data_IF_995255311310
#
_entry.id   IF_995255311310
#
_cell.length_a   1.000
_cell.length_b   1.000
_cell.length_c   1.000
_cell.angle_alpha   90.00
_cell.angle_beta   90.00
_cell.angle_gamma   90.00
#
_symmetry.space_group_name_H-M   'P 1'
#
loop_
_entity.id
_entity.type
_entity.pdbx_description
1 polymer ?
#
# COMPACT_ATOMS: atom_id res chain seq x y z
N UNK A 1 63.12 -25.28 -39.12
CA UNK A 1 61.94 -25.43 -38.19
C UNK A 1 62.65 -25.63 -36.80
N UNK A 2 61.17 -24.73 -36.06
CA UNK A 2 61.11 -24.79 -34.44
C UNK A 2 61.07 -23.31 -34.34
N UNK A 3 59.59 -23.23 -34.13
CA UNK A 3 58.85 -22.15 -33.23
C UNK A 3 58.92 -21.61 -32.47
N UNK A 4 58.32 -20.28 -32.32
CA UNK A 4 57.71 -19.30 -31.57
C UNK A 4 56.97 -19.85 -30.24
N UNK A 5 57.37 -19.34 -28.87
CA UNK A 5 56.41 -19.17 -27.87
C UNK A 5 56.26 -17.65 -27.74
N UNK A 6 55.13 -17.01 -27.75
CA UNK A 6 54.76 -15.72 -27.19
C UNK A 6 53.84 -15.57 -25.77
N UNK A 7 54.03 -16.12 -24.61
CA UNK A 7 53.22 -16.07 -23.51
C UNK A 7 52.47 -15.09 -23.28
N UNK A 8 51.31 -14.65 -23.51
CA UNK A 8 50.23 -13.84 -23.70
C UNK A 8 49.29 -14.43 -22.04
N UNK A 9 49.60 -13.12 -20.99
CA UNK A 9 48.82 -13.48 -19.98
C UNK A 9 47.14 -13.38 -20.10
N UNK A 10 46.36 -13.38 -20.12
CA UNK A 10 44.85 -12.89 -19.94
C UNK A 10 44.95 -12.52 -18.50
N UNK A 11 44.55 -11.59 -18.27
CA UNK A 11 44.24 -11.12 -16.67
C UNK A 11 42.54 -11.02 -17.34
N UNK A 12 41.40 -11.65 -16.75
CA UNK A 12 40.18 -12.00 -17.03
C UNK A 12 40.03 -11.27 -15.39
N UNK A 13 39.82 -9.93 -15.83
CA UNK A 13 39.45 -8.66 -15.00
C UNK A 13 37.72 -8.83 -14.56
N UNK A 14 37.51 -10.04 -13.46
CA UNK A 14 35.66 -10.33 -13.06
C UNK A 14 35.13 -8.93 -12.73
N UNK A 15 34.24 -8.44 -13.58
CA UNK A 15 33.31 -6.99 -13.56
C UNK A 15 32.16 -7.68 -12.62
N UNK A 16 32.31 -7.44 -12.00
CA UNK A 16 31.28 -7.57 -11.15
C UNK A 16 30.11 -6.80 -11.36
N UNK A 17 28.63 -7.36 -11.74
CA UNK A 17 28.05 -5.98 -11.84
C UNK A 17 27.15 -5.68 -10.53
N UNK A 18 27.55 -4.28 -9.88
CA UNK A 18 26.90 -3.61 -8.97
C UNK A 18 25.18 -3.37 -9.26
N UNK A 19 24.04 -4.58 -9.12
CA UNK A 19 22.94 -4.44 -9.24
C UNK A 19 22.30 -3.21 -8.57
N UNK A 20 22.55 -1.83 -9.03
CA UNK A 20 22.17 -0.41 -8.59
C UNK A 20 20.82 -0.45 -7.93
N UNK A 21 20.42 -1.34 -6.15
CA UNK A 21 19.19 -1.42 -5.65
C UNK A 21 19.11 0.35 -5.94
N UNK A 22 17.46 0.52 -6.70
CA UNK A 22 16.90 1.74 -6.29
C UNK A 22 16.76 1.76 -4.42
N UNK A 23 16.74 3.13 -3.95
CA UNK A 23 16.54 3.34 -2.97
C UNK A 23 14.97 3.35 -2.88
N UNK A 24 15.18 2.76 -2.11
CA UNK A 24 13.46 3.05 -1.32
C UNK A 24 13.33 4.42 -0.81
N UNK A 25 12.47 4.91 -1.69
CA UNK A 25 11.77 6.27 -1.12
C UNK A 25 11.76 6.10 0.46
N UNK A 26 12.39 6.64 1.34
CA UNK A 26 12.30 7.53 2.71
C UNK A 26 11.27 8.53 2.75
N UNK A 27 9.98 7.79 4.34
CA UNK A 27 9.07 8.46 4.02
C UNK A 27 8.92 8.88 5.23
N UNK A 28 8.48 10.59 5.38
CA UNK A 28 9.09 11.03 6.73
C UNK A 28 7.70 11.77 7.32
N UNK A 29 6.59 11.41 6.88
CA UNK A 29 5.35 11.63 7.10
C UNK A 29 4.10 11.12 6.55
N UNK A 30 3.00 10.21 7.30
CA UNK A 30 1.59 10.24 6.62
C UNK A 30 0.88 10.90 7.59
N UNK A 31 -0.30 11.06 6.74
CA UNK A 31 -1.63 11.74 7.30
C UNK A 31 -2.86 11.15 6.35
N UNK A 32 -3.46 11.02 7.13
CA UNK A 32 -4.91 9.75 6.84
C UNK A 32 -6.20 10.94 7.26
N UNK A 33 -6.99 11.69 6.28
CA UNK A 33 -8.49 12.16 6.85
C UNK A 33 -9.53 11.26 5.84
N UNK A 34 -10.50 11.68 6.70
CA UNK A 34 -11.73 10.74 6.38
C UNK A 34 -13.08 11.36 6.65
N UNK A 35 -13.92 12.16 5.49
CA UNK A 35 -15.02 12.67 6.21
C UNK A 35 -16.15 11.57 6.15
N UNK A 36 -15.82 11.02 7.34
CA UNK A 36 -17.23 10.36 7.55
C UNK A 36 -18.58 10.57 8.14
N UNK A 37 -18.43 12.25 8.69
CA UNK A 37 -20.09 12.84 8.74
C UNK A 37 -20.81 12.37 8.08
N UNK A 38 -20.76 12.21 6.40
CA UNK A 38 -21.25 12.21 5.10
C UNK A 38 -22.32 10.47 5.11
N UNK A 39 -21.46 9.52 5.71
CA UNK A 39 -21.86 8.01 5.57
C UNK A 39 -23.61 8.05 6.59
N UNK A 40 -24.16 7.44 6.29
CA UNK A 40 -25.92 7.68 6.31
C UNK A 40 -26.02 6.44 7.04
N UNK A 41 -25.26 5.45 6.27
CA UNK A 41 -25.71 4.20 7.28
C UNK A 41 -25.15 3.82 8.56
N UNK A 42 -25.39 3.70 9.83
CA UNK A 42 -25.16 3.79 10.55
C UNK A 42 -24.22 2.75 11.09
N UNK A 43 -24.48 1.24 10.66
CA UNK A 43 -23.76 0.15 10.28
C UNK A 43 -22.46 0.06 9.65
N UNK A 44 -22.14 1.00 8.79
CA UNK A 44 -21.41 1.30 7.75
C UNK A 44 -20.39 2.49 9.21
N UNK A 45 -21.02 3.60 9.33
CA UNK A 45 -20.42 4.67 10.58
C UNK A 45 -19.89 3.94 11.42
N UNK A 46 -20.08 2.81 11.78
CA UNK A 46 -19.93 2.31 13.25
C UNK A 46 -18.55 0.78 12.55
N UNK A 47 -18.41 0.26 11.81
CA UNK A 47 -17.14 -0.64 10.92
C UNK A 47 -16.36 0.62 10.94
N UNK A 48 -16.75 1.48 9.75
CA UNK A 48 -15.76 1.95 9.57
C UNK A 48 -14.61 3.51 10.22
N UNK A 49 -15.29 3.64 11.63
CA UNK A 49 -15.16 4.66 12.49
C UNK A 49 -13.77 4.82 12.74
N UNK A 50 -12.62 3.74 12.78
CA UNK A 50 -11.69 4.04 13.16
C UNK A 50 -10.65 4.39 11.79
N UNK A 51 -10.81 4.06 10.96
CA UNK A 51 -10.61 4.03 9.34
C UNK A 51 -9.09 4.87 9.34
N UNK A 52 -9.23 6.61 9.73
CA UNK A 52 -8.50 7.13 9.67
C UNK A 52 -6.97 6.24 9.84
N UNK A 53 -7.12 6.60 11.20
CA UNK A 53 -6.30 5.59 11.96
C UNK A 53 -5.56 4.67 12.12
N UNK A 54 -6.21 3.86 11.74
CA UNK A 54 -6.12 2.01 11.19
C UNK A 54 -5.32 2.46 10.08
N UNK A 55 -5.62 3.04 8.74
CA UNK A 55 -5.20 2.98 7.87
C UNK A 55 -3.73 3.41 7.98
N UNK A 56 -3.30 4.63 8.60
CA UNK A 56 -2.02 5.35 9.23
C UNK A 56 -1.18 4.64 9.35
N UNK A 57 -1.91 3.44 10.71
CA UNK A 57 -1.00 2.59 11.03
C UNK A 57 -0.35 1.43 10.10
N UNK A 58 -1.07 0.85 9.74
CA UNK A 58 -1.17 -0.24 8.22
C UNK A 58 -0.33 0.51 7.61
N UNK A 59 0.22 1.59 7.12
CA UNK A 59 0.84 2.04 6.23
C UNK A 59 2.42 2.02 6.62
N UNK A 60 2.27 2.48 8.20
CA UNK A 60 3.24 3.02 8.85
C UNK A 60 4.17 1.25 9.10
N UNK A 61 3.68 0.35 9.59
CA UNK A 61 3.92 -1.02 9.34
C UNK A 61 4.21 -1.29 8.14
N UNK A 62 3.63 -1.61 7.19
CA UNK A 62 4.33 -1.85 5.80
C UNK A 62 5.29 -0.84 4.97
N UNK A 63 5.46 -0.12 5.84
CA UNK A 63 6.54 1.25 5.20
C UNK A 63 8.02 1.33 6.47
N UNK A 64 7.46 0.11 7.57
CA UNK A 64 8.94 0.54 8.69
C UNK A 64 10.07 0.76 8.33
N UNK A 65 10.52 -0.21 7.07
CA UNK A 65 11.85 0.09 6.56
C UNK A 65 12.36 1.02 5.80
N UNK A 66 11.31 1.78 5.75
CA UNK A 66 11.60 2.87 4.80
C UNK A 66 11.18 4.42 5.87
N UNK A 67 10.97 4.46 7.06
CA UNK A 67 10.74 5.49 8.22
C UNK A 67 12.05 6.32 7.50
N UNK A 68 11.95 7.86 7.28
CA UNK A 68 13.02 8.63 7.20
C UNK A 68 13.59 9.09 9.07
N UNK A 69 15.05 9.12 9.47
CA UNK A 69 15.85 9.24 10.26
C UNK A 69 15.10 10.20 10.76
N UNK A 70 15.26 10.66 11.99
CA UNK A 70 14.95 11.46 13.12
C UNK A 70 15.52 13.20 12.23
N UNK A 71 14.96 14.02 11.71
CA UNK A 71 15.26 15.08 10.81
C UNK A 71 16.02 14.87 9.82
N UNK A 72 15.85 13.42 8.83
CA UNK A 72 16.03 13.70 7.42
C UNK A 72 14.39 14.34 6.60
N UNK A 73 14.96 14.48 5.30
CA UNK A 73 13.78 14.71 4.65
C UNK A 73 13.15 13.13 3.87
N UNK A 74 12.00 13.11 3.93
CA UNK A 74 11.13 12.34 3.44
C UNK A 74 10.23 12.38 2.85
N UNK A 75 9.79 11.49 1.98
CA UNK A 75 8.29 11.85 1.59
C UNK A 75 7.08 11.51 2.17
N UNK A 76 6.51 12.68 1.88
CA UNK A 76 5.25 12.90 2.77
C UNK A 76 3.80 12.21 1.72
N UNK A 77 2.87 11.30 2.89
CA UNK A 77 1.69 10.94 2.30
C UNK A 77 0.71 11.05 3.18
N UNK A 78 -0.31 12.12 1.77
CA UNK A 78 -1.87 12.46 2.46
C UNK A 78 -2.06 11.43 1.56
N UNK A 79 -3.48 11.26 2.87
CA UNK A 79 -4.76 10.37 2.00
C UNK A 79 -6.22 11.01 2.42
N UNK A 80 -6.67 11.42 1.54
CA UNK A 80 -8.17 11.69 2.18
C UNK A 80 -8.86 10.82 1.28
N UNK A 81 -10.08 9.94 2.82
CA UNK A 81 -10.81 9.12 2.14
C UNK A 81 -12.04 9.65 1.78
N UNK A 82 -12.82 9.62 0.43
CA UNK A 82 -14.12 10.64 -0.29
C UNK A 82 -15.38 9.65 -0.16
N UNK A 83 -15.12 8.28 0.02
CA UNK A 83 -16.09 7.21 0.08
C UNK A 83 -15.36 5.96 0.89
N UNK A 84 -16.68 5.47 1.72
CA UNK A 84 -16.29 3.89 1.78
C UNK A 84 -18.03 3.72 1.91
N UNK A 85 -17.87 2.18 1.20
CA UNK A 85 -19.48 1.49 0.82
C UNK A 85 -19.32 0.05 1.94
N UNK A 86 -20.10 0.09 2.18
CA UNK A 86 -20.42 -1.57 3.43
C UNK A 86 -21.26 -2.32 3.06
N UNK A 87 -21.12 -3.45 2.44
CA UNK A 87 -22.45 -3.89 2.12
C UNK A 87 -23.27 -4.19 2.59
N UNK A 88 -24.81 -3.63 2.49
CA UNK A 88 -25.79 -3.04 3.58
C UNK A 88 -26.37 -4.25 4.01
N UNK A 89 -26.84 -5.51 2.62
CA UNK A 89 -26.91 -6.98 2.80
C UNK A 89 -26.48 -7.69 2.97
N UNK A 90 -27.04 -8.44 5.07
CA UNK A 90 -26.69 -9.93 5.24
C UNK A 90 -27.28 -10.86 4.69
N UNK A 91 -27.74 -10.53 3.19
CA UNK A 91 -28.63 -11.58 3.18
C UNK A 91 -27.84 -12.64 1.54
N UNK A 92 -26.68 -11.43 1.46
CA UNK A 92 -26.07 -12.46 -0.05
C UNK A 92 -24.64 -12.45 -0.27
N UNK A 93 -23.88 -13.00 -0.72
CA UNK A 93 -22.40 -12.90 -1.07
C UNK A 93 -22.33 -11.74 -2.10
N UNK A 94 -23.03 -11.73 -2.86
CA UNK A 94 -23.02 -10.47 -4.40
C UNK A 94 -23.28 -9.40 -3.80
N UNK A 95 -23.30 -8.41 -2.69
CA UNK A 95 -23.51 -7.68 -2.05
C UNK A 95 -22.17 -7.25 -1.35
N UNK A 96 -21.63 -8.26 -0.88
CA UNK A 96 -20.25 -7.98 -0.06
C UNK A 96 -18.99 -7.55 -1.19
N UNK A 97 -19.54 -7.83 -2.54
CA UNK A 97 -18.32 -7.45 -3.30
C UNK A 97 -18.66 -6.13 -3.66
N UNK A 98 -19.86 -5.25 -3.01
CA UNK A 98 -19.68 -3.93 -3.28
C UNK A 98 -19.46 -3.13 -2.50
N UNK A 99 -18.54 -3.82 -1.52
CA UNK A 99 -17.85 -3.12 -0.37
C UNK A 99 -16.41 -2.01 -0.87
N UNK A 100 -16.35 -1.11 -0.71
CA UNK A 100 -15.53 -0.53 -0.63
C UNK A 100 -14.92 0.70 -0.18
N UNK A 101 -13.21 0.80 -0.82
CA UNK A 101 -12.76 2.01 0.16
C UNK A 101 -12.15 2.98 -1.12
N UNK A 102 -12.73 3.95 -1.13
CA UNK A 102 -12.06 5.08 -1.80
C UNK A 102 -11.47 6.19 -1.45
N UNK A 103 -10.66 6.61 -2.09
CA UNK A 103 -9.21 7.98 -1.78
C UNK A 103 -8.69 8.47 -2.43
N UNK A 104 -8.28 9.70 -2.41
CA UNK A 104 -7.55 10.15 -3.55
C UNK A 104 -5.81 10.36 -2.30
N UNK A 105 -5.03 10.31 -2.94
CA UNK A 105 -3.72 10.07 -2.61
C UNK A 105 -2.50 10.84 -3.14
N UNK A 106 -1.91 11.48 -2.43
CA UNK A 106 -0.94 12.72 -2.83
C UNK A 106 0.48 12.36 -2.49
N UNK A 107 1.42 12.23 -2.54
CA UNK A 107 2.77 11.70 -2.36
C UNK A 107 3.28 12.88 -3.33
N UNK A 108 3.99 13.98 -1.72
CA UNK A 108 5.17 14.57 -2.04
C UNK A 108 6.28 14.06 -1.96
N UNK A 109 7.02 14.42 -2.96
CA UNK A 109 8.96 13.89 -2.74
C UNK A 109 9.46 15.03 -2.77
N UNK A 110 11.02 15.24 -1.72
CA UNK A 110 11.55 16.37 -1.58
C UNK A 110 12.28 16.28 -2.74
N UNK A 111 12.63 17.61 -3.61
CA UNK A 111 12.93 17.74 -4.69
C UNK A 111 12.38 17.48 -5.83
N UNK A 112 11.11 17.00 -5.64
CA UNK A 112 10.28 17.16 -7.40
C UNK A 112 9.54 18.36 -7.01
N UNK A 113 9.23 18.57 -8.59
CA UNK A 113 8.42 19.78 -9.58
C UNK A 113 6.77 19.36 -8.58
N UNK A 114 6.50 18.46 -9.02
CA UNK A 114 5.01 17.93 -8.72
C UNK A 114 4.98 16.73 -7.75
N UNK A 115 3.76 16.80 -7.59
CA UNK A 115 3.08 15.62 -6.45
C UNK A 115 2.75 14.41 -7.18
N UNK A 116 2.76 13.56 -6.88
CA UNK A 116 2.17 12.15 -7.53
C UNK A 116 1.08 12.17 -6.89
N UNK A 117 -0.08 12.39 -7.41
CA UNK A 117 -1.69 12.87 -6.73
C UNK A 117 -2.60 11.31 -7.80
N UNK A 118 -3.31 10.70 -7.02
CA UNK A 118 -4.30 9.78 -7.65
C UNK A 118 -5.68 9.32 -6.95
N UNK A 119 -6.64 9.17 -7.42
CA UNK A 119 -7.56 8.33 -6.67
C UNK A 119 -7.12 6.46 -6.72
N UNK A 120 -7.48 6.34 -5.09
CA UNK A 120 -7.08 4.91 -5.04
C UNK A 120 -8.72 4.50 -4.96
N UNK A 121 -8.79 3.05 -5.62
CA UNK A 121 -10.11 2.73 -4.90
C UNK A 121 -10.00 0.89 -4.47
N UNK A 122 -10.36 0.15 -3.37
CA UNK A 122 -9.83 -1.09 -2.78
C UNK A 122 -11.29 -1.52 -2.87
N UNK A 123 -11.67 -2.38 -3.71
CA UNK A 123 -12.97 -3.42 -3.16
C UNK A 123 -12.41 -4.89 -2.74
N UNK A 124 -14.07 -5.24 -1.71
CA UNK A 124 -13.57 -6.56 -1.17
C UNK A 124 -12.74 -7.83 -1.96
N UNK A 125 -13.00 -8.04 -3.31
CA UNK A 125 -12.14 -9.20 -3.99
C UNK A 125 -10.46 -8.61 -4.13
N UNK A 126 -10.63 -6.92 -3.99
CA UNK A 126 -8.94 -6.83 -4.23
C UNK A 126 -8.41 -6.98 -3.17
N UNK A 127 -9.16 -6.53 -1.89
CA UNK A 127 -8.96 -7.04 -0.45
C UNK A 127 -8.77 -8.87 -0.36
N UNK A 128 -9.25 -9.68 -0.92
CA UNK A 128 -9.25 -11.37 -0.59
C UNK A 128 -7.71 -11.94 -0.88
N UNK A 129 -6.93 -11.21 -1.29
CA UNK A 129 -5.59 -11.84 -1.50
C UNK A 129 -4.62 -12.11 -0.31
N UNK A 130 -5.47 -10.99 0.46
CA UNK A 130 -4.62 -10.53 2.18
C UNK A 130 -5.07 -11.56 2.92
N UNK A 131 -6.33 -12.57 2.81
CA UNK A 131 -6.68 -13.51 3.44
C UNK A 131 -5.78 -14.99 3.68
N UNK A 132 -6.26 -15.49 4.59
CA UNK A 132 -5.36 -16.71 4.67
C UNK A 132 -5.82 -17.87 3.46
N UNK A 133 -4.62 -18.55 3.23
CA UNK A 133 -5.35 -19.43 1.99
C UNK A 133 -6.48 -20.83 2.23
N UNK A 134 -7.36 -20.42 1.72
CA UNK A 134 -8.95 -21.68 2.15
C UNK A 134 -9.39 -20.40 2.92
N UNK A 135 -9.90 -19.37 2.87
CA UNK A 135 -10.50 -18.28 3.51
C UNK A 135 -11.66 -17.62 2.37
N UNK A 136 -12.42 -17.29 2.53
CA UNK A 136 -13.27 -16.82 1.14
C UNK A 136 -13.69 -15.48 1.70
N UNK A 137 -12.93 -14.25 1.42
CA UNK A 137 -13.66 -12.92 2.37
C UNK A 137 -14.95 -12.52 1.89
N UNK A 138 -15.75 -13.50 0.82
CA UNK A 138 -17.33 -13.21 0.33
C UNK A 138 -18.16 -14.07 1.65
N UNK A 139 -17.73 -15.00 2.42
CA UNK A 139 -18.13 -15.61 3.70
C UNK A 139 -17.72 -15.37 5.09
N UNK A 140 -17.13 -13.86 4.86
CA UNK A 140 -17.01 -13.18 6.07
C UNK A 140 -17.92 -12.51 6.14
N UNK A 141 -18.29 -11.73 7.71
CA UNK A 141 -19.80 -10.94 8.03
C UNK A 141 -18.63 -9.57 7.75
N UNK A 142 -19.51 -8.26 6.96
CA UNK A 142 -19.58 -7.29 6.66
C UNK A 142 -19.18 -5.95 7.69
N UNK A 143 -17.83 -6.10 8.36
CA UNK A 143 -17.45 -6.14 10.05
C UNK A 143 -16.74 -6.62 10.79
N UNK A 144 -16.57 -7.84 10.58
CA UNK A 144 -16.08 -8.76 10.97
C UNK A 144 -14.35 -7.85 11.15
N UNK A 145 -13.41 -8.34 12.27
CA UNK A 145 -12.20 -7.87 12.27
C UNK A 145 -11.39 -8.46 10.75
N UNK A 146 -11.33 -9.64 10.65
CA UNK A 146 -10.65 -10.34 9.25
C UNK A 146 -10.86 -9.17 8.48
N UNK A 147 -12.54 -9.10 7.57
CA UNK A 147 -12.98 -8.58 7.09
C UNK A 147 -12.13 -7.08 6.51
N UNK A 148 -12.37 -5.96 7.72
CA UNK A 148 -11.89 -4.53 8.53
C UNK A 148 -10.53 -4.56 7.72
N UNK A 149 -9.73 -5.83 8.22
CA UNK A 149 -8.21 -5.72 8.39
C UNK A 149 -7.62 -5.89 6.76
N UNK A 150 -8.37 -6.97 6.24
CA UNK A 150 -8.09 -7.13 5.15
C UNK A 150 -8.09 -6.42 3.71
N UNK A 151 -9.52 -5.80 4.07
CA UNK A 151 -9.74 -4.03 2.92
C UNK A 151 -8.57 -3.16 3.78
N UNK A 152 -8.11 -2.52 4.89
CA UNK A 152 -7.38 -1.74 5.26
C UNK A 152 -5.75 -2.16 4.81
N UNK A 153 -5.89 -2.81 4.88
CA UNK A 153 -4.56 -3.77 5.01
C UNK A 153 -4.27 -3.75 3.15
N UNK A 154 -5.14 -3.71 2.21
CA UNK A 154 -4.98 -4.02 0.82
C UNK A 154 -5.20 -2.48 0.31
N UNK A 155 -5.57 -1.43 0.73
CA UNK A 155 -5.77 -0.12 0.79
C UNK A 155 -4.30 -0.14 1.03
N UNK A 156 -3.71 0.02 1.98
CA UNK A 156 -2.07 0.42 2.78
C UNK A 156 -0.85 -0.16 1.80
N UNK A 157 -1.97 -1.91 1.44
CA UNK A 157 -0.43 -2.38 0.26
C UNK A 157 -0.13 -1.88 -1.04
N UNK A 158 -1.48 -1.14 -1.85
CA UNK A 158 -1.60 -0.27 -2.81
C UNK A 158 -0.89 0.92 -2.86
N UNK A 159 -0.60 1.66 -2.00
CA UNK A 159 0.36 2.80 -1.62
C UNK A 159 1.78 2.25 -1.29
N UNK A 160 1.74 1.79 -0.99
CA UNK A 160 3.59 1.20 -0.12
C UNK A 160 4.05 0.36 -1.51
N UNK A 161 3.24 -0.59 -2.55
CA UNK A 161 3.64 -1.05 -3.60
C UNK A 161 4.30 0.31 -4.52
N UNK A 162 3.69 1.60 -4.08
CA UNK A 162 4.44 2.86 -4.77
C UNK A 162 5.18 3.63 -4.60
N UNK A 163 5.76 3.20 -3.42
CA UNK A 163 6.66 3.40 -2.46
C UNK A 163 8.02 2.96 -2.86
N UNK A 164 7.86 1.89 -3.66
CA UNK A 164 9.62 0.76 -4.16
C UNK A 164 10.08 1.00 -5.34
#
# INVERSE_FOLDING_TARGET
>A
MKSFLKTTAVAALLSLPLAATAAETAVSDISVEADLSSIQNATAASVWANLPTDLESALAVQLSDQIAADGEDGAQIMIDITSVELASSFESVADLADSRISGDVVIERPGDQYDEAYNLTVSAEQAAVLLPAGSDIMLLAPGSTEFYTAMVGAFANNIAEKMQ
#
